data_IF_875756000129
#
_entry.id   IF_875756000129
#
_cell.length_a   1.000
_cell.length_b   1.000
_cell.length_c   1.000
_cell.angle_alpha   90.00
_cell.angle_beta   90.00
_cell.angle_gamma   90.00
#
_symmetry.space_group_name_H-M   'P 1'
#
loop_
_entity.id
_entity.type
_entity.pdbx_description
1 polymer ?
#
# COMPACT_ATOMS: atom_id res chain seq x y z
N UNK A 1 6.70 -35.75 9.31
CA UNK A 1 6.55 -34.34 9.65
C UNK A 1 6.61 -33.56 8.56
N UNK A 2 7.27 -34.29 7.24
CA UNK A 2 8.22 -32.93 6.51
C UNK A 2 7.05 -32.53 5.60
N UNK A 3 6.19 -33.29 5.17
CA UNK A 3 4.98 -33.05 4.27
C UNK A 3 4.39 -32.34 4.73
N UNK A 4 3.82 -32.06 5.40
CA UNK A 4 2.32 -30.53 6.37
C UNK A 4 3.29 -29.10 5.97
N UNK A 5 4.55 -28.99 5.96
CA UNK A 5 5.45 -27.77 5.97
C UNK A 5 4.99 -27.64 4.30
N UNK A 6 6.12 -28.16 3.68
CA UNK A 6 5.79 -28.03 2.15
C UNK A 6 4.41 -27.75 1.20
N UNK A 7 3.56 -28.14 2.16
CA UNK A 7 2.16 -28.08 1.20
C UNK A 7 1.88 -26.53 1.65
N UNK A 8 2.15 -26.01 2.72
CA UNK A 8 1.64 -25.15 3.13
C UNK A 8 2.32 -23.83 2.47
N UNK A 9 3.95 -24.21 1.97
CA UNK A 9 4.68 -23.21 1.61
C UNK A 9 4.73 -22.99 -0.34
N UNK A 10 4.02 -24.32 -0.75
CA UNK A 10 3.59 -24.26 -2.26
C UNK A 10 2.53 -23.48 -1.94
N UNK A 11 1.37 -23.63 -1.18
CA UNK A 11 0.08 -22.90 -1.46
C UNK A 11 0.36 -21.90 -1.10
N UNK A 12 1.34 -20.82 -0.35
CA UNK A 12 1.31 -19.54 -0.06
C UNK A 12 1.88 -19.31 -1.49
N UNK A 13 3.34 -20.06 -2.32
CA UNK A 13 3.78 -19.31 -3.33
C UNK A 13 2.40 -18.78 -4.58
N UNK A 14 1.62 -19.96 -4.47
CA UNK A 14 0.17 -20.00 -5.68
C UNK A 14 -0.03 -18.71 -5.57
N UNK A 15 -1.00 -18.67 -4.38
CA UNK A 15 -1.34 -17.53 -4.19
C UNK A 15 -0.85 -15.65 -3.95
N UNK A 16 0.27 -15.70 -4.07
CA UNK A 16 1.04 -14.43 -4.16
C UNK A 16 0.95 -14.42 -5.63
N UNK A 17 1.34 -15.36 -7.14
CA UNK A 17 1.53 -15.56 -7.91
C UNK A 17 0.02 -15.07 -8.14
N UNK A 18 -0.67 -16.06 -7.60
CA UNK A 18 -2.25 -15.43 -8.52
C UNK A 18 -2.63 -13.92 -7.94
N UNK A 19 -2.18 -13.14 -7.20
CA UNK A 19 -2.37 -12.00 -7.05
C UNK A 19 -1.78 -10.66 -8.07
N UNK A 20 -0.48 -11.30 -8.25
CA UNK A 20 0.20 -10.53 -9.23
C UNK A 20 -0.04 -10.37 -10.52
N UNK A 21 -1.07 -11.68 -11.12
CA UNK A 21 -1.53 -12.34 -12.27
C UNK A 21 -2.88 -11.53 -12.32
N UNK A 22 -3.47 -11.13 -11.10
CA UNK A 22 -4.87 -10.15 -11.01
C UNK A 22 -4.50 -8.53 -11.50
N UNK A 23 -3.22 -8.84 -10.71
CA UNK A 23 -2.89 -6.92 -11.02
C UNK A 23 -2.26 -7.35 -12.94
N UNK A 24 -1.59 -7.88 -12.95
CA UNK A 24 -1.24 -7.82 -14.68
C UNK A 24 -2.35 -7.44 -15.99
N UNK A 25 -3.67 -8.14 -15.04
CA UNK A 25 -4.81 -8.60 -16.20
C UNK A 25 -5.65 -6.99 -15.74
N UNK A 26 -5.39 -6.56 -14.21
CA UNK A 26 -5.83 -5.04 -13.94
C UNK A 26 -4.97 -3.93 -14.99
N UNK A 27 -3.86 -4.16 -14.73
CA UNK A 27 -3.27 -3.38 -15.96
C UNK A 27 -3.62 -3.46 -17.23
N UNK A 28 -3.01 -4.84 -17.66
CA UNK A 28 -4.17 -4.48 -18.89
C UNK A 28 -5.32 -3.72 -19.27
N UNK A 29 -6.45 -3.94 -18.49
CA UNK A 29 -7.74 -3.25 -18.39
C UNK A 29 -7.52 -1.97 -18.61
N UNK A 30 -6.29 -1.31 -17.86
CA UNK A 30 -5.97 -0.04 -18.38
C UNK A 30 -5.60 0.67 -19.36
N UNK A 31 -5.59 -0.52 -20.18
CA UNK A 31 -4.77 -0.09 -22.06
C UNK A 31 -5.59 0.07 -22.80
N UNK A 32 -5.24 1.30 -23.41
CA UNK A 32 -6.30 1.26 -24.61
C UNK A 32 -5.81 0.04 -25.84
N UNK A 33 -5.90 -0.10 -26.85
CA UNK A 33 -6.00 -0.27 -28.17
C UNK A 33 -4.27 0.00 -28.50
N UNK A 34 -3.96 1.00 -28.61
CA UNK A 34 -2.59 1.51 -29.08
C UNK A 34 -1.47 1.41 -28.44
N UNK A 35 -1.94 1.58 -26.89
CA UNK A 35 -1.26 1.47 -25.79
C UNK A 35 -0.40 -0.46 -25.29
N UNK A 36 -1.72 -0.69 -25.76
CA UNK A 36 -0.97 -2.33 -25.69
C UNK A 36 -0.12 -3.02 -26.41
N UNK A 37 0.30 -1.75 -27.27
CA UNK A 37 1.03 -2.27 -28.17
C UNK A 37 2.32 -1.64 -27.78
N UNK A 38 2.77 -0.84 -26.99
CA UNK A 38 3.79 0.01 -26.46
C UNK A 38 5.13 -1.11 -25.77
N UNK A 39 6.07 -1.15 -25.89
CA UNK A 39 6.91 -1.62 -24.75
C UNK A 39 6.54 -1.47 -23.97
N UNK A 40 6.45 -2.74 -22.48
CA UNK A 40 6.29 -3.02 -21.79
C UNK A 40 7.03 -2.04 -20.68
N UNK A 41 7.88 -1.34 -20.93
CA UNK A 41 8.54 0.23 -19.98
C UNK A 41 7.29 1.17 -20.16
N UNK A 42 6.94 1.21 -21.63
CA UNK A 42 5.99 2.70 -21.71
C UNK A 42 4.39 2.01 -21.39
N UNK A 43 4.48 1.12 -21.11
CA UNK A 43 3.26 0.72 -20.47
C UNK A 43 2.86 0.41 -19.04
N UNK A 44 4.27 0.38 -18.58
CA UNK A 44 4.22 0.75 -17.13
C UNK A 44 4.58 1.72 -16.62
N UNK A 45 4.89 3.10 -17.19
CA UNK A 45 4.85 4.24 -17.37
C UNK A 45 3.69 5.12 -17.09
N UNK A 46 3.10 4.57 -18.28
CA UNK A 46 1.24 5.08 -18.46
C UNK A 46 0.13 4.51 -17.10
N UNK A 47 0.48 3.50 -17.19
CA UNK A 47 0.24 2.84 -15.83
C UNK A 47 0.21 2.88 -14.13
N UNK A 48 1.18 3.45 -13.86
CA UNK A 48 1.89 4.14 -12.91
C UNK A 48 1.18 5.41 -12.62
N UNK A 49 1.41 5.91 -13.94
CA UNK A 49 0.39 7.56 -13.72
C UNK A 49 -0.85 7.83 -13.76
N UNK A 50 -1.31 6.48 -14.22
CA UNK A 50 -3.05 6.22 -14.22
C UNK A 50 -3.31 5.70 -13.05
N UNK A 51 -2.59 5.12 -12.23
CA UNK A 51 -3.32 4.25 -10.68
C UNK A 51 -2.86 5.32 -9.33
N UNK A 52 -1.34 6.08 -9.78
CA UNK A 52 -1.22 6.51 -8.30
C UNK A 52 -0.58 8.56 -9.01
N UNK A 53 -1.49 9.13 -9.18
CA UNK A 53 -1.36 10.44 -9.84
C UNK A 53 -0.81 11.42 -8.71
N UNK A 54 -1.08 11.22 -7.41
CA UNK A 54 -0.91 11.89 -6.29
C UNK A 54 1.14 11.56 -6.17
N UNK A 55 1.56 10.61 -6.73
CA UNK A 55 2.92 10.25 -6.94
C UNK A 55 3.62 11.51 -7.33
N UNK A 56 3.21 12.64 -7.77
CA UNK A 56 3.52 13.64 -8.91
C UNK A 56 4.99 14.41 -7.84
N UNK A 57 4.41 14.41 -6.77
CA UNK A 57 5.42 15.12 -5.49
C UNK A 57 6.65 14.52 -5.14
N UNK A 58 6.46 12.93 -5.43
CA UNK A 58 7.33 11.89 -5.04
C UNK A 58 8.16 11.07 -6.28
N UNK A 59 8.46 11.34 -7.20
CA UNK A 59 9.36 10.71 -8.15
C UNK A 59 10.24 9.67 -7.95
N UNK A 60 10.54 9.39 -7.32
CA UNK A 60 11.38 8.13 -6.87
C UNK A 60 10.32 7.11 -6.55
N UNK A 61 9.34 7.20 -6.01
CA UNK A 61 8.50 6.03 -5.62
C UNK A 61 7.30 6.04 -7.14
N UNK A 62 6.74 6.94 -7.89
CA UNK A 62 6.56 7.23 -8.88
C UNK A 62 7.71 6.25 -10.32
N UNK A 63 8.32 6.57 -10.01
CA UNK A 63 9.24 5.87 -10.94
C UNK A 63 9.85 4.28 -10.68
N UNK A 64 9.65 3.87 -9.43
CA UNK A 64 9.50 2.48 -9.12
C UNK A 64 8.54 1.72 -8.78
N UNK A 65 7.16 2.29 -8.64
CA UNK A 65 5.92 1.71 -9.37
C UNK A 65 6.19 1.39 -10.63
N UNK A 66 6.42 2.75 -11.82
CA UNK A 66 6.40 2.13 -13.54
C UNK A 66 7.58 0.90 -13.46
N UNK A 67 8.26 1.06 -12.74
CA UNK A 67 9.63 -0.29 -13.09
C UNK A 67 8.64 -1.52 -12.40
N UNK A 68 7.95 -0.96 -11.16
CA UNK A 68 7.08 -2.55 -11.10
C UNK A 68 5.90 -3.21 -11.57
N UNK A 69 5.34 -2.10 -12.21
CA UNK A 69 4.42 -1.89 -13.18
C UNK A 69 4.91 -2.65 -14.41
N UNK A 70 6.20 -2.07 -15.26
CA UNK A 70 6.54 -2.41 -16.30
C UNK A 70 6.84 -4.47 -15.99
N UNK A 71 7.84 -4.69 -14.71
CA UNK A 71 7.78 -6.21 -14.48
C UNK A 71 6.64 -7.32 -14.23
N UNK A 72 5.51 -6.95 -13.85
CA UNK A 72 4.18 -7.20 -13.97
C UNK A 72 3.99 -7.39 -15.42
N UNK A 73 3.97 -6.34 -16.77
CA UNK A 73 3.45 -6.91 -17.98
C UNK A 73 4.74 -7.94 -18.51
N UNK A 74 5.68 -7.81 -18.16
CA UNK A 74 6.86 -8.72 -18.88
C UNK A 74 6.66 -10.50 -18.26
N UNK A 75 5.98 -10.39 -17.26
CA UNK A 75 5.21 -11.12 -16.51
C UNK A 75 6.50 -12.01 -15.48
N UNK A 76 7.50 -11.11 -15.18
CA UNK A 76 8.91 -11.26 -14.49
C UNK A 76 8.18 -11.49 -12.76
N UNK A 77 8.76 -12.29 -12.41
CA UNK A 77 8.90 -12.70 -10.62
C UNK A 77 8.56 -11.38 -9.53
N UNK A 78 7.64 -11.22 -9.19
CA UNK A 78 7.45 -9.73 -8.11
C UNK A 78 7.40 -9.98 -6.81
N UNK A 79 8.79 -9.67 -5.84
CA UNK A 79 8.43 -10.09 -4.67
C UNK A 79 7.25 -9.46 -3.70
N UNK A 80 7.49 -10.74 -2.53
CA UNK A 80 6.31 -9.91 -1.95
C UNK A 80 6.11 -8.76 -1.62
N UNK A 81 7.47 -7.58 -1.15
CA UNK A 81 7.26 -6.43 -0.65
C UNK A 81 7.12 -5.71 -2.19
N UNK A 82 7.48 -5.61 -3.13
CA UNK A 82 7.29 -5.24 -4.22
C UNK A 82 5.47 -5.41 -4.54
N UNK A 83 4.76 -6.56 -4.82
CA UNK A 83 3.72 -6.17 -4.32
C UNK A 83 3.14 -5.50 -3.34
N UNK A 84 3.69 -5.51 -2.40
CA UNK A 84 2.76 -4.93 -0.98
C UNK A 84 3.07 -2.81 -1.82
N UNK A 85 3.99 -3.09 -2.06
CA UNK A 85 4.37 -1.44 -3.18
C UNK A 85 3.18 -1.11 -3.75
N UNK A 86 3.14 -2.26 -4.89
CA UNK A 86 1.90 -1.60 -5.98
C UNK A 86 0.96 -1.57 -5.49
N UNK A 87 0.26 -2.36 -4.24
CA UNK A 87 -0.81 -2.66 -3.89
C UNK A 87 -0.86 -1.13 -3.03
N UNK A 88 -0.23 -0.69 -1.91
CA UNK A 88 0.12 0.48 -1.15
C UNK A 88 0.17 1.80 -2.40
N UNK A 89 0.85 1.67 -3.04
CA UNK A 89 1.34 3.11 -3.89
C UNK A 89 0.01 3.67 -4.60
N UNK A 90 -1.08 2.78 -5.00
CA UNK A 90 -2.24 2.78 -5.66
C UNK A 90 -3.07 4.09 -5.13
N UNK A 91 -3.67 4.65 -5.89
CA UNK A 91 -4.74 5.62 -5.16
C UNK A 91 -5.63 4.90 -5.36
N UNK A 92 -6.65 4.65 -4.05
CA UNK A 92 -7.86 4.08 -3.95
C UNK A 92 -9.11 4.63 -3.72
N UNK A 93 -9.62 5.24 -4.77
CA UNK A 93 -10.52 6.62 -4.65
C UNK A 93 -11.78 5.48 -4.01
N UNK A 94 -11.93 5.02 -3.09
CA UNK A 94 -13.00 4.20 -2.61
C UNK A 94 -12.81 3.23 -3.36
N UNK A 95 -13.19 2.64 -4.65
CA UNK A 95 -12.66 1.55 -5.29
C UNK A 95 -11.71 0.19 -5.14
N UNK A 96 -10.75 0.67 -4.40
CA UNK A 96 -10.03 -0.45 -4.46
C UNK A 96 -9.54 -0.94 -3.04
N UNK A 97 -10.95 -0.06 -2.03
CA UNK A 97 -10.38 -0.31 -0.59
C UNK A 97 -9.68 -2.28 -0.24
N UNK A 98 -10.00 -3.18 -1.03
CA UNK A 98 -9.33 -4.35 -0.82
C UNK A 98 -8.14 -4.89 -1.41
N UNK A 99 -7.34 -3.87 -2.02
CA UNK A 99 -6.10 -3.45 -2.25
C UNK A 99 -5.10 -4.02 -0.65
N UNK A 100 -5.74 -2.84 0.13
CA UNK A 100 -5.60 -3.26 1.54
C UNK A 100 -5.02 -4.64 2.09
N UNK A 101 -6.68 -4.91 1.69
CA UNK A 101 -6.61 -6.49 2.41
C UNK A 101 -5.73 -7.31 1.41
N UNK A 102 -5.56 -7.38 0.21
CA UNK A 102 -4.79 -7.97 -0.93
C UNK A 102 -3.52 -8.24 -0.19
N UNK A 103 -2.86 -7.10 0.43
CA UNK A 103 -1.61 -6.43 0.84
C UNK A 103 -0.97 -7.39 1.89
N UNK A 104 -2.22 -7.00 2.95
CA UNK A 104 -2.29 -8.12 4.51
C UNK A 104 -1.59 -9.57 3.85
N UNK A 105 -2.82 -10.26 2.96
CA UNK A 105 -2.42 -11.70 2.67
C UNK A 105 -1.69 -11.76 1.83
N UNK A 106 -0.60 -11.03 1.13
CA UNK A 106 0.83 -11.04 0.84
C UNK A 106 1.59 -11.54 1.56
N UNK A 107 1.48 -10.15 2.36
CA UNK A 107 2.89 -10.90 3.80
C UNK A 107 2.25 -11.32 4.49
N UNK A 108 1.02 -12.41 4.71
CA UNK A 108 0.69 -13.15 5.77
C UNK A 108 1.70 -14.19 5.20
N UNK A 109 1.37 -14.48 3.32
CA UNK A 109 1.68 -15.45 2.95
C UNK A 109 3.02 -15.55 2.48
N UNK A 110 4.03 -14.37 3.05
CA UNK A 110 5.80 -14.01 2.36
C UNK A 110 6.01 -14.75 3.48
N UNK A 111 6.18 -16.23 3.95
CA UNK A 111 6.80 -17.02 5.05
C UNK A 111 8.20 -16.72 4.84
N UNK A 112 9.17 -16.96 3.64
CA UNK A 112 10.20 -16.77 3.72
C UNK A 112 10.90 -14.91 3.98
N UNK A 113 10.13 -14.21 4.04
CA UNK A 113 10.20 -12.71 4.34
C UNK A 113 11.04 -12.48 5.46
N UNK A 114 12.15 -11.96 6.04
CA UNK A 114 12.66 -11.65 7.14
C UNK A 114 11.86 -10.76 8.03
N UNK A 115 11.49 -11.13 9.61
CA UNK A 115 10.98 -10.12 10.03
C UNK A 115 10.66 -8.71 10.43
N UNK A 116 12.01 -8.47 10.39
CA UNK A 116 12.45 -7.09 9.50
C UNK A 116 11.56 -6.48 9.05
N UNK A 117 12.01 -6.87 7.59
CA UNK A 117 11.27 -6.37 5.85
C UNK A 117 9.91 -6.34 6.55
N UNK A 118 9.57 -7.52 7.54
CA UNK A 118 7.81 -7.60 6.98
C UNK A 118 7.23 -6.72 7.95
N UNK A 119 8.41 -6.47 8.78
CA UNK A 119 7.71 -4.92 9.53
C UNK A 119 7.22 -3.79 9.05
N UNK A 120 8.75 -3.82 8.02
CA UNK A 120 9.03 -2.09 7.20
C UNK A 120 7.66 -2.35 5.97
N UNK A 121 7.36 -3.50 5.59
CA UNK A 121 6.77 -3.30 4.35
C UNK A 121 5.03 -3.25 5.37
N UNK A 122 4.58 -3.72 6.64
CA UNK A 122 3.46 -3.37 6.86
C UNK A 122 3.43 -1.83 7.62
N UNK A 123 4.42 -1.48 7.91
CA UNK A 123 4.91 -0.10 8.70
C UNK A 123 4.49 1.02 7.46
N UNK A 124 4.69 0.85 6.31
CA UNK A 124 5.00 1.29 4.96
C UNK A 124 3.11 1.50 4.45
N UNK A 125 2.91 0.15 4.39
CA UNK A 125 1.53 -0.08 4.05
C UNK A 125 0.17 0.81 4.45
N UNK A 126 0.18 0.60 5.90
CA UNK A 126 -0.46 1.90 7.22
C UNK A 126 -0.04 3.03 6.93
N UNK A 127 1.34 3.42 6.78
CA UNK A 127 1.72 4.88 6.62
C UNK A 127 0.96 5.62 5.24
N UNK A 128 1.02 4.90 4.46
CA UNK A 128 0.27 5.14 2.94
C UNK A 128 -0.95 5.38 2.86
N UNK A 129 -2.26 4.20 3.53
CA UNK A 129 -3.01 4.19 3.85
C UNK A 129 -3.98 5.18 4.63
N UNK A 130 -2.77 6.39 5.99
CA UNK A 130 -2.78 7.24 6.70
C UNK A 130 -3.30 8.59 5.83
N UNK A 131 -1.78 8.71 5.23
CA UNK A 131 -1.49 10.28 4.54
C UNK A 131 -2.21 10.33 3.44
N UNK A 132 -2.99 9.30 2.81
CA UNK A 132 -4.52 9.82 1.94
C UNK A 132 -5.34 10.52 2.10
N UNK A 133 -5.84 10.47 3.52
CA UNK A 133 -6.68 11.44 3.85
C UNK A 133 -6.53 12.73 4.38
N UNK A 134 -6.99 13.97 4.00
CA UNK A 134 -6.33 15.29 4.70
C UNK A 134 -7.30 15.20 5.99
N UNK A 135 -6.65 14.87 7.01
CA UNK A 135 -7.48 15.32 8.13
C UNK A 135 -7.31 16.40 8.85
N UNK A 136 -6.75 17.28 8.20
CA UNK A 136 -6.37 18.71 9.19
C UNK A 136 -8.11 18.98 8.66
N UNK A 137 -8.40 18.96 7.11
CA UNK A 137 -9.50 19.57 6.71
C UNK A 137 -10.67 18.99 6.92
N UNK A 138 -10.59 17.63 7.55
CA UNK A 138 -11.97 16.92 8.53
C UNK A 138 -11.91 17.26 9.07
N UNK A 139 -11.36 17.81 9.91
CA UNK A 139 -11.12 18.27 11.76
C UNK A 139 -11.81 19.64 11.38
N UNK A 140 -11.16 20.59 10.53
CA UNK A 140 -11.64 21.70 10.11
C UNK A 140 -13.53 22.18 9.77
N UNK A 141 -13.34 20.78 9.25
CA UNK A 141 -14.85 20.77 9.37
C UNK A 141 -15.68 20.55 10.43
N UNK A 142 -15.11 20.30 11.56
CA UNK A 142 -16.01 20.28 13.26
C UNK A 142 -16.85 21.21 13.94
N UNK A 143 -17.06 21.99 13.00
CA UNK A 143 -18.71 22.86 13.27
C UNK A 143 -19.73 22.36 13.28
N UNK A 144 -19.56 20.75 12.76
CA UNK A 144 -20.64 20.08 12.46
C UNK A 144 -21.14 18.87 13.53
N UNK A 145 -22.71 18.81 12.85
CA UNK A 145 -23.33 17.77 14.52
C UNK A 145 -22.27 16.27 13.89
N UNK A 146 -22.44 16.03 15.06
CA UNK A 146 -21.79 14.74 15.02
C UNK A 146 -22.61 13.41 14.10
N UNK A 147 -23.51 13.51 13.99
CA UNK A 147 -23.92 12.43 12.74
C UNK A 147 -23.25 13.13 11.15
N UNK A 148 -22.66 14.23 10.90
CA UNK A 148 -22.53 14.38 9.99
C UNK A 148 -20.88 14.34 9.64
N UNK A 149 -20.07 14.40 10.97
CA UNK A 149 -18.69 14.35 11.28
C UNK A 149 -18.52 12.25 10.73
N UNK A 150 -19.51 11.78 11.73
CA UNK A 150 -19.52 9.74 11.07
C UNK A 150 -19.60 10.14 9.63
N UNK A 151 -20.79 10.51 9.00
CA UNK A 151 -20.48 10.61 8.02
C UNK A 151 -19.30 11.03 6.72
N UNK A 152 -18.52 12.02 6.86
CA UNK A 152 -17.84 12.23 6.77
C UNK A 152 -16.31 11.17 6.88
N UNK A 153 -16.25 10.66 8.33
CA UNK A 153 -15.47 9.25 8.49
C UNK A 153 -15.98 8.68 7.39
N UNK A 154 -16.86 7.73 7.04
CA UNK A 154 -17.43 7.00 6.53
C UNK A 154 -16.46 7.09 5.06
N UNK A 155 -16.47 8.26 4.58
CA UNK A 155 -16.24 8.72 3.45
C UNK A 155 -14.88 8.78 2.96
N UNK A 156 -13.90 8.13 4.46
CA UNK A 156 -12.67 8.40 4.03
C UNK A 156 -12.03 7.41 3.53
N UNK A 157 -11.13 7.17 2.58
CA UNK A 157 -10.18 6.11 2.27
C UNK A 157 -10.07 4.89 3.32
N UNK A 158 -9.87 5.43 4.34
CA UNK A 158 -9.09 4.40 5.95
C UNK A 158 -10.24 3.39 5.96
N UNK A 159 -11.93 4.21 6.37
CA UNK A 159 -12.91 3.85 6.84
C UNK A 159 -12.87 2.58 5.92
N UNK A 160 -13.27 2.72 3.93
CA UNK A 160 -13.07 2.03 3.47
C UNK A 160 -12.34 0.77 3.40
N UNK A 161 -10.98 0.82 3.41
CA UNK A 161 -9.77 0.05 3.59
C UNK A 161 -9.66 -0.90 5.15
N UNK A 162 -10.18 0.00 6.10
CA UNK A 162 -10.67 -0.78 8.06
C UNK A 162 -11.51 -1.79 7.50
N UNK A 163 -12.36 -1.54 6.56
CA UNK A 163 -13.41 -2.20 6.73
C UNK A 163 -13.57 -3.75 5.71
N UNK A 164 -12.77 -3.50 4.37
CA UNK A 164 -12.11 -4.31 3.42
C UNK A 164 -10.97 -5.35 4.06
N UNK A 165 -10.15 -4.65 5.15
CA UNK A 165 -9.29 -5.53 6.11
C UNK A 165 -9.85 -6.70 7.25
N UNK A 166 -11.06 -5.94 7.79
CA UNK A 166 -12.11 -6.97 9.08
C UNK A 166 -12.53 -7.80 8.30
N UNK A 167 -13.22 -7.71 6.66
CA UNK A 167 -13.94 -8.39 5.94
C UNK A 167 -13.39 -9.64 5.62
N UNK A 168 -11.93 -9.08 5.07
CA UNK A 168 -10.82 -10.50 5.16
C UNK A 168 -10.71 -11.35 6.34
N UNK A 169 -10.96 -10.78 7.41
CA UNK A 169 -10.74 -11.75 8.52
C UNK A 169 -9.08 -11.25 8.97
N UNK A 170 -8.80 -10.42 8.60
CA UNK A 170 -7.01 -9.71 8.92
C UNK A 170 -6.60 -10.16 10.70
N UNK A 171 -5.57 -10.31 10.59
CA UNK A 171 -5.11 -10.45 12.21
C UNK A 171 -4.92 -9.07 12.74
N UNK A 172 -5.71 -8.90 14.00
CA UNK A 172 -5.20 -7.73 14.61
C UNK A 172 -3.98 -7.09 14.93
N UNK A 173 -3.02 -7.29 15.00
CA UNK A 173 -1.89 -7.47 15.02
C UNK A 173 -1.34 -6.47 13.69
N UNK A 174 -1.50 -7.43 12.52
CA UNK A 174 -1.53 -6.37 11.16
C UNK A 174 -2.23 -5.12 10.99
N UNK A 175 -3.34 -4.72 11.97
CA UNK A 175 -3.74 -3.41 11.95
C UNK A 175 -3.08 -2.56 12.85
N UNK A 176 -1.76 -1.88 12.24
CA UNK A 176 -1.05 -0.92 12.69
C UNK A 176 -2.28 0.11 12.95
N UNK A 177 -2.00 1.21 14.62
CA UNK A 177 -2.02 2.51 15.02
C UNK A 177 -1.16 3.50 14.44
N UNK A 178 -1.70 4.70 13.98
CA UNK A 178 -0.98 5.29 13.29
C UNK A 178 0.39 5.29 13.76
N UNK A 179 0.62 5.98 15.20
CA UNK A 179 1.58 5.94 15.78
C UNK A 179 2.65 5.07 15.57
N UNK A 180 2.56 3.37 15.32
CA UNK A 180 3.45 2.57 14.75
C UNK A 180 3.43 2.32 13.22
N UNK A 181 3.15 3.50 12.73
CA UNK A 181 3.52 3.00 11.14
C UNK A 181 4.64 3.87 10.17
N UNK A 182 5.47 4.87 11.95
CA UNK A 182 6.85 5.14 11.04
C UNK A 182 7.44 4.38 10.84
N UNK A 183 8.45 4.82 9.64
CA UNK A 183 9.72 3.22 9.44
C UNK A 183 10.35 3.13 10.69
N UNK A 184 10.57 1.63 10.86
CA UNK A 184 11.51 1.31 11.47
C UNK A 184 13.25 1.13 10.73
N UNK A 185 12.91 1.01 9.22
CA UNK A 185 13.74 0.72 8.58
C UNK A 185 14.74 1.25 8.87
N UNK A 186 16.35 1.13 8.73
CA UNK A 186 17.33 1.58 8.40
C UNK A 186 18.01 2.15 7.00
N UNK A 187 18.78 3.19 7.04
CA UNK A 187 18.88 3.42 5.88
C UNK A 187 19.52 2.44 4.66
N UNK A 188 20.53 0.96 5.39
CA UNK A 188 21.04 0.45 4.59
C UNK A 188 20.26 -1.22 4.40
N UNK A 189 19.45 -1.09 5.61
CA UNK A 189 18.16 -1.74 4.90
C UNK A 189 17.43 -1.59 3.72
N UNK A 190 17.05 -0.17 3.41
CA UNK A 190 16.45 0.42 2.46
C UNK A 190 16.86 0.52 0.65
N UNK A 191 18.42 0.96 1.52
CA UNK A 191 19.69 0.26 0.20
C UNK A 191 20.03 -1.04 0.08
N UNK A 192 19.41 -1.95 1.01
CA UNK A 192 19.90 -3.41 0.19
C UNK A 192 18.53 -3.73 -0.18
N UNK A 193 17.36 -3.34 -0.04
CA UNK A 193 16.23 -3.46 -0.45
C UNK A 193 16.01 -3.40 -2.04
N UNK A 194 17.04 -2.39 -2.59
CA UNK A 194 16.60 -1.32 -3.50
C UNK A 194 18.10 -1.92 -4.05
N UNK A 195 19.32 -2.35 -3.66
CA UNK A 195 19.90 -2.93 -4.32
C UNK A 195 21.04 -2.99 -5.88
N UNK A 196 19.29 -3.20 -6.37
CA UNK A 196 19.40 -3.07 -8.46
C UNK A 196 19.02 -1.96 -9.11
N UNK A 197 18.99 -0.73 -7.91
CA UNK A 197 19.02 0.51 -8.20
C UNK A 197 20.11 1.18 -8.04
N UNK A 198 20.47 2.38 -9.47
CA UNK A 198 21.28 3.41 -8.96
C UNK A 198 21.49 4.17 -7.78
N UNK A 199 22.39 4.28 -7.15
CA UNK A 199 22.41 4.57 -5.64
C UNK A 199 21.37 6.20 -5.76
N UNK A 200 21.73 7.21 -6.76
CA UNK A 200 20.93 8.56 -7.06
C UNK A 200 19.00 7.86 -6.71
N UNK A 201 18.60 6.99 -7.41
CA UNK A 201 17.56 6.57 -7.61
C UNK A 201 17.01 5.86 -5.85
N UNK A 202 17.80 5.06 -5.61
CA UNK A 202 18.27 4.50 -3.84
C UNK A 202 17.91 5.70 -3.02
N UNK A 203 18.38 6.58 -2.99
CA UNK A 203 18.98 8.18 -2.34
C UNK A 203 17.14 9.13 -2.38
N UNK A 204 16.51 8.84 -3.70
CA UNK A 204 15.40 9.41 -4.19
C UNK A 204 14.09 8.56 -3.31
N UNK A 205 14.19 7.18 -3.35
CA UNK A 205 13.38 6.71 -2.62
C UNK A 205 13.48 6.72 -0.86
N UNK A 206 14.68 7.09 -0.39
CA UNK A 206 14.94 7.07 0.73
C UNK A 206 14.27 8.34 1.22
N UNK A 207 14.65 9.69 0.25
CA UNK A 207 14.28 11.04 0.79
C UNK A 207 12.81 10.41 1.04
N UNK A 208 11.66 10.20 0.22
CA UNK A 208 10.62 10.06 -0.30
C UNK A 208 9.87 9.39 1.30
N UNK A 209 10.46 8.14 1.31
CA UNK A 209 9.87 7.42 2.95
C UNK A 209 9.97 8.35 3.62
N UNK A 210 10.79 9.27 3.84
CA UNK A 210 11.65 10.51 5.01
C UNK A 210 10.19 11.50 4.87
N UNK A 211 9.50 11.76 3.77
CA UNK A 211 8.98 12.41 3.47
C UNK A 211 6.95 11.59 4.09
N UNK A 212 7.44 10.55 3.77
CA UNK A 212 5.85 10.30 4.16
C UNK A 212 5.80 9.90 5.55
N UNK A 213 7.23 9.87 6.13
CA UNK A 213 7.30 10.08 7.56
C UNK A 213 6.65 11.33 8.06
N UNK A 214 7.22 12.27 7.50
CA UNK A 214 7.03 13.71 7.34
C UNK A 214 5.28 13.84 7.88
N UNK A 215 4.62 13.35 6.26
CA UNK A 215 3.14 13.76 6.34
C UNK A 215 2.33 12.85 7.30
N UNK A 216 2.96 11.34 7.55
CA UNK A 216 2.42 11.17 8.63
C UNK A 216 1.92 11.64 10.33
N UNK A 217 3.20 12.50 10.49
CA UNK A 217 3.77 13.54 11.51
C UNK A 217 2.57 14.47 11.73
N UNK A 218 2.47 15.12 10.38
CA UNK A 218 1.17 16.13 9.90
C UNK A 218 0.05 15.78 10.30
N UNK A 219 -0.34 14.49 9.96
CA UNK A 219 -1.71 14.15 10.14
C UNK A 219 -1.78 13.64 11.55
N UNK A 220 -1.12 13.43 11.90
CA UNK A 220 -1.16 12.92 13.60
C UNK A 220 -1.10 14.14 14.47
N UNK A 221 -0.74 15.00 13.98
CA UNK A 221 -0.94 16.80 15.04
C UNK A 221 -2.04 17.18 14.37
N UNK A 222 -2.83 16.61 13.38
CA UNK A 222 -4.48 16.91 12.77
C UNK A 222 -5.40 16.06 13.41
N UNK A 223 -5.18 15.21 14.33
CA UNK A 223 -5.62 14.37 15.30
C UNK A 223 -6.05 12.92 14.17
N UNK A 224 -5.74 12.50 13.88
CA UNK A 224 -5.60 11.55 12.95
C UNK A 224 -6.00 10.10 14.13
N UNK A 225 -5.20 10.16 14.94
CA UNK A 225 -5.87 9.17 16.12
C UNK A 225 -6.97 8.95 16.80
N UNK A 226 -7.57 10.23 17.16
CA UNK A 226 -9.21 9.85 17.22
C UNK A 226 -9.93 10.15 16.04
N UNK A 227 -9.84 10.33 15.12
CA UNK A 227 -10.34 10.12 13.72
C UNK A 227 -10.25 8.32 13.42
N UNK A 228 -9.21 7.96 13.81
CA UNK A 228 -9.01 6.71 13.32
C UNK A 228 -9.84 5.65 14.28
N UNK A 229 -9.67 6.25 15.88
CA UNK A 229 -10.52 5.61 16.54
C UNK A 229 -11.92 5.18 16.50
N UNK A 230 -12.37 6.46 15.98
CA UNK A 230 -13.74 7.13 15.69
C UNK A 230 -14.33 6.09 14.63
N UNK A 231 -13.44 5.60 13.91
CA UNK A 231 -13.46 4.86 12.16
C UNK A 231 -13.92 3.43 12.98
N UNK A 232 -12.49 3.09 13.76
CA UNK A 232 -12.91 1.79 14.01
C UNK A 232 -14.42 1.55 14.85
N UNK A 233 -14.55 2.53 16.21
CA UNK A 233 -15.80 1.66 16.43
C UNK A 233 -17.13 2.37 15.64
N UNK A 234 -16.96 3.02 14.67
CA UNK A 234 -18.05 2.99 13.69
C UNK A 234 -18.68 1.04 12.85
N UNK A 235 -17.13 0.98 12.59
CA UNK A 235 -16.58 -0.17 12.03
C UNK A 235 -17.52 -1.26 13.15
N UNK A 236 -17.57 -1.23 14.33
CA UNK A 236 -17.83 -2.28 15.34
C UNK A 236 -19.43 -2.25 15.24
N UNK A 237 -19.69 -1.08 14.92
CA UNK A 237 -21.50 -1.08 15.00
C UNK A 237 -22.18 -1.42 13.94
N UNK A 238 -21.68 -1.88 12.63
CA UNK A 238 -22.33 -2.36 11.69
C UNK A 238 -22.02 -3.82 11.57
#
# INVERSE_FOLDING_TARGET
>A
MCGYSARKVTRSRRDIVNTQQNLSTFFSSLLSGTEMRMPSTEQGEVVAARIAPALTDRPGLAQQLANLCTRAFANESISPEDLIDILSLKENNNKHASDVAAALDVLLRAKDLPDARSRVALESLWRRVYIQNDWAALRSSAGVKDEEMAAALRNTAFYAKLAAARKSRQPQDMLLEPSRSFSSATPDELAARFANLPSSKVDAVLSEYGQEGRLLNEAMQAGLEACCKECVRLSDEE
#
